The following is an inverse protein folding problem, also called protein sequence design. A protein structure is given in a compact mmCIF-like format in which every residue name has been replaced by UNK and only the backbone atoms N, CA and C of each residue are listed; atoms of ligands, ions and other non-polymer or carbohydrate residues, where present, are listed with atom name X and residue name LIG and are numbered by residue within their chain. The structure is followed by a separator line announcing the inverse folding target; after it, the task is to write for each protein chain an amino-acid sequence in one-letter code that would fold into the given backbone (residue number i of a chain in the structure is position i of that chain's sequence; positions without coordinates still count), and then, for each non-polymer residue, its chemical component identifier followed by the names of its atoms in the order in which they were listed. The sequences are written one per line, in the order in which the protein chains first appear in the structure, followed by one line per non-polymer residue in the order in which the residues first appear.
data_IF_543987224178
#
_entry.id   IF_543987224178
#
_cell.length_a   1.000
_cell.length_b   1.000
_cell.length_c   1.000
_cell.angle_alpha   90.00
_cell.angle_beta   90.00
_cell.angle_gamma   90.00
#
_symmetry.space_group_name_H-M   'P 1'
#
loop_
_entity.id
_entity.type
_entity.pdbx_description
1 polymer ?
#
# COMPACT_ATOMS: atom_id res chain seq x y z
N UNK A 1 53.08 10.78 -15.43
CA UNK A 1 52.09 10.84 -16.59
C UNK A 1 50.74 11.30 -16.05
N UNK A 2 50.40 12.15 -16.60
CA UNK A 2 49.27 13.33 -16.78
C UNK A 2 47.81 12.57 -16.17
N UNK A 3 47.63 12.83 -15.16
CA UNK A 3 46.12 12.26 -14.48
C UNK A 3 44.67 12.82 -15.68
N UNK A 4 44.19 12.33 -16.78
CA UNK A 4 44.07 12.24 -17.30
C UNK A 4 42.74 13.09 -17.09
N UNK A 5 41.85 13.86 -16.98
CA UNK A 5 40.28 14.22 -16.48
C UNK A 5 39.46 13.40 -16.86
N UNK A 6 38.51 13.35 -15.71
CA UNK A 6 37.41 12.43 -16.08
C UNK A 6 35.76 13.36 -16.12
N UNK A 7 35.06 13.66 -16.55
CA UNK A 7 33.74 14.11 -16.59
C UNK A 7 32.55 13.28 -16.73
N UNK A 8 31.50 13.24 -16.13
CA UNK A 8 30.59 12.54 -16.04
C UNK A 8 29.05 13.30 -16.30
N UNK A 9 28.61 12.66 -17.06
CA UNK A 9 27.03 12.65 -17.47
C UNK A 9 26.03 12.44 -17.21
N UNK A 10 24.98 12.07 -16.86
CA UNK A 10 23.63 11.40 -17.05
C UNK A 10 22.49 11.35 -17.52
N UNK A 11 21.82 10.76 -18.56
CA UNK A 11 21.41 11.12 -19.96
C UNK A 11 19.87 10.40 -19.34
N UNK A 12 19.37 11.24 -19.13
CA UNK A 12 17.46 10.91 -18.81
C UNK A 12 16.45 10.30 -19.71
N UNK A 13 16.12 9.51 -19.95
CA UNK A 13 15.32 9.52 -21.37
C UNK A 13 13.89 8.86 -20.96
N UNK A 14 13.01 9.60 -21.48
CA UNK A 14 11.76 9.96 -20.88
C UNK A 14 10.42 9.54 -21.70
N UNK A 15 10.65 9.35 -23.03
CA UNK A 15 10.17 8.44 -24.02
C UNK A 15 10.77 8.20 -24.82
N UNK A 16 10.75 6.88 -25.28
CA UNK A 16 11.22 5.62 -26.31
C UNK A 16 12.62 4.82 -25.58
N UNK A 17 12.14 4.70 -24.24
CA UNK A 17 12.94 3.14 -23.78
C UNK A 17 13.94 3.14 -24.38
N UNK A 18 14.03 1.61 -24.99
CA UNK A 18 15.10 0.50 -25.58
C UNK A 18 15.52 1.43 -26.18
N UNK A 19 15.15 1.88 -27.32
CA UNK A 19 15.38 2.08 -28.28
C UNK A 19 16.53 3.52 -28.29
N UNK A 20 15.89 4.64 -27.85
CA UNK A 20 15.96 5.61 -27.61
C UNK A 20 17.62 5.51 -26.72
N UNK A 21 17.51 4.44 -25.65
CA UNK A 21 19.21 4.40 -25.06
C UNK A 21 20.10 3.45 -25.80
N UNK A 22 19.59 2.89 -26.35
CA UNK A 22 20.39 2.18 -27.99
C UNK A 22 20.78 3.11 -28.92
N UNK A 23 19.68 4.15 -29.62
CA UNK A 23 20.52 5.30 -30.25
C UNK A 23 21.57 6.20 -29.51
N UNK A 24 21.71 6.27 -28.04
CA UNK A 24 22.61 7.16 -27.31
C UNK A 24 23.69 6.35 -27.22
N UNK A 25 23.70 4.91 -26.87
CA UNK A 25 24.55 4.03 -27.06
C UNK A 25 25.36 4.21 -28.59
N UNK A 26 25.00 4.10 -29.58
CA UNK A 26 25.29 4.11 -31.29
C UNK A 26 26.15 5.53 -31.15
N UNK A 27 25.66 6.43 -30.73
CA UNK A 27 25.53 8.00 -31.19
C UNK A 27 27.57 8.05 -30.14
N UNK A 28 27.50 7.26 -28.74
CA UNK A 28 28.66 7.36 -27.99
C UNK A 28 29.61 6.47 -29.16
N UNK A 29 29.50 5.32 -29.45
CA UNK A 29 29.88 4.18 -29.83
C UNK A 29 30.77 5.43 -31.09
N UNK A 30 30.22 5.97 -31.74
CA UNK A 30 30.45 6.37 -33.37
C UNK A 30 31.45 7.58 -32.45
N UNK A 31 31.17 8.22 -31.97
CA UNK A 31 32.14 9.22 -31.38
C UNK A 31 33.49 8.69 -31.03
N UNK A 32 33.53 8.20 -29.94
CA UNK A 32 34.50 7.57 -29.34
C UNK A 32 35.70 6.60 -30.81
N UNK A 33 35.36 6.41 -31.62
CA UNK A 33 35.70 6.42 -32.90
C UNK A 33 36.49 7.28 -33.64
N UNK A 34 36.42 8.43 -33.14
CA UNK A 34 36.29 9.51 -34.24
C UNK A 34 37.23 11.02 -33.28
N UNK A 35 36.76 10.14 -31.99
CA UNK A 35 37.95 11.57 -30.85
C UNK A 35 38.83 10.77 -30.08
N UNK A 36 39.64 11.52 -29.93
CA UNK A 36 40.89 10.96 -28.70
C UNK A 36 40.77 10.34 -27.38
N UNK A 37 39.40 10.84 -27.38
CA UNK A 37 38.76 10.41 -25.79
C UNK A 37 38.18 9.01 -25.22
N UNK A 38 38.31 8.67 -24.17
CA UNK A 38 37.88 7.23 -24.15
C UNK A 38 36.64 7.33 -23.17
N UNK A 39 35.28 6.43 -23.45
CA UNK A 39 34.39 6.48 -22.99
C UNK A 39 33.81 5.26 -21.91
N UNK A 40 32.94 5.50 -20.76
CA UNK A 40 32.55 4.01 -20.30
C UNK A 40 31.03 4.77 -20.05
N UNK A 41 29.96 3.94 -20.93
CA UNK A 41 28.91 3.74 -21.05
C UNK A 41 27.73 2.89 -19.54
N UNK A 42 27.48 3.59 -19.01
CA UNK A 42 26.73 2.49 -18.09
C UNK A 42 25.36 2.61 -18.06
N UNK A 43 24.50 1.87 -18.53
CA UNK A 43 23.12 2.03 -19.12
C UNK A 43 22.21 1.13 -17.85
N UNK A 44 20.83 1.70 -17.91
CA UNK A 44 20.08 0.84 -16.94
C UNK A 44 18.68 1.13 -17.64
N UNK A 45 18.02 0.29 -17.73
CA UNK A 45 16.56 -0.23 -17.94
C UNK A 45 15.39 -0.14 -17.61
N UNK A 46 14.38 0.65 -17.14
CA UNK A 46 13.37 0.22 -16.09
C UNK A 46 11.87 1.05 -16.76
N UNK A 47 11.28 0.17 -16.81
CA UNK A 47 9.85 0.18 -17.22
C UNK A 47 9.66 1.34 -18.23
N UNK A 48 10.30 1.29 -19.04
CA UNK A 48 10.40 2.07 -20.22
C UNK A 48 11.14 3.46 -20.16
N UNK A 49 11.77 3.84 -19.14
CA UNK A 49 12.84 4.80 -18.75
C UNK A 49 14.01 4.56 -19.01
N UNK A 50 14.67 5.31 -19.60
CA UNK A 50 16.27 4.71 -19.66
C UNK A 50 17.23 5.28 -19.18
N UNK A 51 18.36 5.19 -18.30
CA UNK A 51 19.09 5.82 -17.40
C UNK A 51 20.33 5.62 -18.25
N UNK A 52 20.98 6.37 -18.95
CA UNK A 52 22.74 6.15 -19.29
C UNK A 52 23.23 7.90 -18.80
N UNK A 53 24.70 6.91 -17.99
CA UNK A 53 25.40 7.44 -17.59
C UNK A 53 27.02 6.96 -18.43
N UNK A 54 27.62 8.65 -18.74
CA UNK A 54 28.52 8.30 -19.24
C UNK A 54 29.81 9.13 -18.68
N UNK A 55 30.79 8.34 -18.59
CA UNK A 55 32.19 9.27 -18.78
C UNK A 55 32.68 9.36 -20.07
N UNK A 56 33.34 10.51 -19.89
CA UNK A 56 34.67 11.16 -20.60
C UNK A 56 35.63 11.35 -20.03
N UNK A 57 37.01 10.53 -20.56
CA UNK A 57 38.19 10.73 -20.04
C UNK A 57 39.12 11.22 -21.34
N UNK A 58 40.11 12.04 -20.92
CA UNK A 58 40.89 12.56 -21.93
C UNK A 58 42.39 13.02 -21.33
N UNK A 59 43.40 12.99 -21.33
CA UNK A 59 44.28 13.55 -21.13
C UNK A 59 44.58 15.05 -21.21
N UNK A 60 44.33 15.23 -22.63
CA UNK A 60 43.92 16.95 -22.53
C UNK A 60 42.48 17.47 -21.94
N UNK A 61 43.21 18.45 -20.65
CA UNK A 61 41.97 19.32 -20.39
C UNK A 61 40.85 19.89 -21.25
N UNK A 62 41.58 20.38 -22.23
CA UNK A 62 41.08 21.46 -23.46
C UNK A 62 40.16 20.22 -24.37
N UNK A 63 40.49 19.10 -24.75
CA UNK A 63 39.75 18.43 -25.54
C UNK A 63 38.53 17.60 -24.80
N UNK A 64 39.27 17.24 -23.73
CA UNK A 64 37.60 16.76 -22.63
C UNK A 64 36.78 17.64 -22.33
N UNK A 65 36.72 18.95 -22.51
CA UNK A 65 36.00 20.04 -22.33
C UNK A 65 35.24 20.18 -23.66
N UNK A 66 36.14 19.79 -24.80
CA UNK A 66 34.95 20.05 -26.18
C UNK A 66 34.31 18.72 -25.79
N UNK A 67 34.98 17.55 -26.27
CA UNK A 67 34.34 16.20 -26.63
C UNK A 67 32.92 16.25 -25.33
N UNK A 68 33.19 16.45 -24.29
CA UNK A 68 31.88 16.55 -23.08
C UNK A 68 30.97 16.85 -23.87
N UNK A 69 31.08 18.59 -24.03
CA UNK A 69 29.85 19.18 -24.46
C UNK A 69 29.46 19.34 -25.88
N UNK A 70 30.50 18.61 -27.04
CA UNK A 70 30.27 18.08 -27.96
C UNK A 70 28.66 16.97 -28.23
N UNK A 71 29.52 16.17 -26.85
CA UNK A 71 28.34 14.95 -27.23
C UNK A 71 27.32 15.08 -26.17
N UNK A 72 27.40 16.35 -25.35
CA UNK A 72 25.83 16.47 -24.65
C UNK A 72 25.14 17.01 -25.62
N UNK A 73 25.99 18.10 -26.56
CA UNK A 73 24.84 18.49 -27.81
C UNK A 73 24.54 17.80 -28.70
N UNK A 74 25.21 16.49 -29.29
CA UNK A 74 24.87 16.02 -30.19
C UNK A 74 23.98 14.78 -29.30
N UNK A 75 24.13 14.62 -28.78
CA UNK A 75 22.45 13.41 -27.41
C UNK A 75 21.24 14.40 -27.13
N UNK A 76 21.37 15.55 -27.53
CA UNK A 76 20.39 16.15 -26.71
C UNK A 76 19.68 16.69 -28.17
N UNK A 77 20.11 16.92 -28.98
CA UNK A 77 19.84 17.06 -30.65
C UNK A 77 19.33 16.04 -31.43
N UNK A 78 19.93 15.07 -31.34
CA UNK A 78 19.70 13.78 -32.14
C UNK A 78 18.41 12.45 -31.47
N UNK A 79 18.53 12.70 -29.79
CA UNK A 79 17.43 12.14 -29.51
C UNK A 79 16.14 12.49 -28.67
N UNK A 80 14.89 12.52 -28.88
CA UNK A 80 14.08 13.04 -28.37
C UNK A 80 13.45 12.76 -27.06
N UNK A 81 12.92 13.78 -26.65
CA UNK A 81 12.60 13.75 -25.04
C UNK A 81 14.07 13.52 -24.05
N UNK A 82 14.83 13.53 -24.13
CA UNK A 82 16.27 13.06 -23.50
C UNK A 82 16.50 14.67 -22.72
N UNK A 83 17.25 14.54 -21.31
CA UNK A 83 17.64 15.65 -20.79
C UNK A 83 19.18 14.85 -20.32
N UNK A 84 19.95 15.87 -20.54
CA UNK A 84 21.57 15.78 -20.32
C UNK A 84 21.42 16.74 -19.13
N UNK A 85 22.42 15.78 -18.07
CA UNK A 85 22.27 16.62 -16.64
C UNK A 85 24.03 16.36 -16.32
N UNK A 86 24.55 17.26 -16.18
CA UNK A 86 26.01 17.29 -15.78
C UNK A 86 26.35 16.34 -14.56
N UNK A 87 27.22 15.50 -13.97
CA UNK A 87 27.19 15.16 -12.89
C UNK A 87 28.91 15.71 -11.93
N UNK A 88 28.34 16.54 -11.23
CA UNK A 88 29.57 17.19 -10.62
C UNK A 88 30.61 16.06 -9.61
N UNK A 89 31.60 15.88 -9.40
CA UNK A 89 32.68 14.91 -8.99
C UNK A 89 32.34 14.55 -7.38
N UNK A 90 31.50 15.71 -6.91
CA UNK A 90 31.57 15.78 -5.38
C UNK A 90 30.58 14.37 -5.33
N UNK A 91 29.44 14.71 -6.02
CA UNK A 91 28.02 13.53 -5.67
C UNK A 91 28.49 12.73 -6.42
N UNK A 92 29.47 12.11 -7.35
CA UNK A 92 29.74 10.97 -8.44
C UNK A 92 30.41 10.38 -7.92
N UNK A 93 31.79 11.24 -6.62
CA UNK A 93 33.14 10.37 -6.32
C UNK A 93 33.35 9.32 -6.06
N UNK A 94 32.53 8.29 -5.57
CA UNK A 94 32.98 6.95 -5.60
C UNK A 94 32.88 6.14 -6.58
N UNK A 95 31.72 6.95 -7.87
CA UNK A 95 31.90 6.31 -9.34
C UNK A 95 32.88 6.68 -9.71
N UNK A 96 33.54 7.91 -9.93
CA UNK A 96 34.81 8.21 -10.87
C UNK A 96 35.97 7.74 -10.49
N UNK A 97 35.85 7.54 -9.43
CA UNK A 97 37.02 6.96 -8.52
C UNK A 97 36.91 5.12 -8.85
N UNK A 98 36.14 4.53 -9.25
CA UNK A 98 35.60 3.35 -10.09
C UNK A 98 36.05 3.18 -11.02
N UNK A 99 35.26 4.06 -12.10
CA UNK A 99 35.63 4.05 -13.70
C UNK A 99 36.94 4.72 -14.22
N UNK A 100 37.69 5.64 -13.77
CA UNK A 100 38.67 6.09 -13.95
C UNK A 100 39.71 4.63 -13.36
N UNK A 101 39.48 3.58 -13.19
CA UNK A 101 40.14 2.51 -12.40
C UNK A 101 40.08 1.34 -14.09
N UNK A 102 39.32 1.52 -14.64
CA UNK A 102 38.37 1.10 -15.74
C UNK A 102 38.91 1.74 -17.27
N UNK A 103 39.08 2.95 -17.11
CA UNK A 103 39.67 3.50 -18.10
C UNK A 103 41.14 3.76 -18.18
N UNK A 104 42.07 3.60 -19.09
CA UNK A 104 43.97 3.55 -19.09
C UNK A 104 43.75 2.33 -20.09
N UNK A 105 43.44 1.84 -20.72
CA UNK A 105 42.90 0.23 -21.86
C UNK A 105 42.57 1.15 -23.13
N UNK A 106 43.98 1.67 -24.04
CA UNK A 106 43.67 2.48 -25.03
C UNK A 106 43.34 1.27 -26.32
N UNK A 107 42.53 1.71 -26.53
CA UNK A 107 41.79 1.22 -27.86
C UNK A 107 40.85 0.45 -27.54
N UNK A 108 40.07 -0.11 -26.39
CA UNK A 108 39.18 -0.82 -26.40
C UNK A 108 37.79 -0.08 -26.86
N UNK A 109 36.75 -0.80 -26.76
CA UNK A 109 34.93 -0.53 -27.30
C UNK A 109 35.07 -0.44 -25.54
N UNK A 110 34.10 0.82 -25.46
CA UNK A 110 33.51 1.02 -24.58
C UNK A 110 32.93 -0.22 -24.08
N UNK A 111 33.21 -0.28 -22.17
CA UNK A 111 32.68 -1.47 -21.72
C UNK A 111 31.17 -1.01 -21.83
N UNK A 112 30.47 -1.76 -22.13
CA UNK A 112 28.89 -1.38 -22.05
C UNK A 112 28.63 -2.94 -20.75
N UNK A 113 28.14 -1.68 -20.08
CA UNK A 113 27.91 -2.58 -18.56
C UNK A 113 26.05 -2.44 -18.50
N UNK A 114 25.08 -3.77 -19.18
CA UNK A 114 23.84 -4.23 -19.14
C UNK A 114 23.60 -4.38 -17.27
N UNK A 115 22.45 -3.91 -17.61
CA UNK A 115 21.68 -3.94 -16.05
C UNK A 115 21.77 -5.07 -15.35
N UNK A 116 22.51 -4.83 -14.12
CA UNK A 116 22.40 -6.48 -13.88
C UNK A 116 20.50 -6.73 -13.38
N UNK A 117 20.40 -8.09 -13.37
CA UNK A 117 18.92 -8.14 -13.29
C UNK A 117 18.27 -8.71 -11.62
N UNK A 118 19.28 -8.43 -11.01
CA UNK A 118 19.12 -8.43 -9.55
C UNK A 118 20.12 -7.09 -8.42
N UNK A 119 19.05 -6.37 -7.95
CA UNK A 119 20.06 -5.17 -7.20
C UNK A 119 19.76 -5.25 -5.72
N UNK A 120 20.10 -5.64 -4.72
CA UNK A 120 19.10 -5.90 -3.21
C UNK A 120 18.98 -3.87 -2.92
N UNK A 121 17.84 -4.17 -2.30
CA UNK A 121 17.86 -2.72 -1.96
C UNK A 121 18.31 -2.12 -0.55
N UNK A 122 18.64 -0.96 -0.49
CA UNK A 122 18.91 -0.29 0.62
C UNK A 122 18.12 -0.21 1.67
N UNK A 123 19.01 -0.38 2.90
CA UNK A 123 18.72 -0.04 4.25
C UNK A 123 18.34 1.57 4.64
N UNK A 124 17.04 1.47 5.65
CA UNK A 124 17.00 2.72 6.01
C UNK A 124 15.66 3.53 6.06
N UNK A 125 14.60 3.48 6.89
CA UNK A 125 13.15 3.90 6.87
C UNK A 125 12.35 2.93 7.85
N UNK A 126 12.25 3.51 9.01
CA UNK A 126 12.14 2.33 10.39
C UNK A 126 10.29 2.83 9.91
N UNK A 127 9.69 2.27 8.95
CA UNK A 127 8.52 2.56 9.06
C UNK A 127 7.42 1.11 9.26
N UNK A 128 6.69 1.35 10.20
CA UNK A 128 5.53 0.51 10.96
C UNK A 128 5.71 -1.09 10.55
N UNK A 129 5.22 -0.94 9.24
CA UNK A 129 4.78 -2.40 8.60
C UNK A 129 5.28 -1.87 7.04
N UNK A 130 5.88 -2.74 6.65
CA UNK A 130 5.82 -3.04 5.25
C UNK A 130 5.21 -3.37 4.05
N UNK A 131 4.23 -2.31 3.49
CA UNK A 131 3.64 -3.04 2.79
C UNK A 131 3.78 -3.86 1.39
N UNK A 132 4.55 -3.37 0.76
CA UNK A 132 5.21 -3.70 0.07
C UNK A 132 6.11 -2.97 -0.95
N UNK A 133 6.07 -3.23 -2.52
CA UNK A 133 6.91 -2.14 -3.32
C UNK A 133 6.93 -1.12 -3.81
N UNK A 134 7.00 0.57 -3.65
CA UNK A 134 6.40 0.91 -4.80
C UNK A 134 7.46 0.83 -6.31
N UNK A 135 6.13 1.20 -7.46
CA UNK A 135 6.53 0.65 -8.49
C UNK A 135 6.47 1.87 -8.92
N UNK A 136 6.30 3.38 -9.02
CA UNK A 136 6.42 4.21 -9.28
C UNK A 136 7.75 5.03 -9.18
N UNK A 137 8.89 4.60 -8.61
CA UNK A 137 9.97 4.68 -8.30
C UNK A 137 11.22 4.06 -9.69
N UNK A 138 12.19 4.53 -9.95
CA UNK A 138 13.25 3.78 -11.07
C UNK A 138 13.67 2.36 -9.73
N UNK A 139 13.73 2.59 -9.03
CA UNK A 139 13.66 1.02 -8.33
C UNK A 139 12.95 0.13 -7.50
N UNK A 140 12.44 -0.31 -7.09
CA UNK A 140 11.77 -0.89 -6.14
C UNK A 140 12.20 -0.67 -4.96
N UNK A 141 11.62 0.38 -4.20
CA UNK A 141 11.62 0.76 -2.63
C UNK A 141 10.44 -0.09 -1.83
N UNK A 142 10.85 0.00 -0.79
CA UNK A 142 10.06 -0.80 0.32
C UNK A 142 8.93 0.24 0.67
N UNK A 143 7.88 -0.16 0.43
CA UNK A 143 6.73 0.87 0.88
C UNK A 143 6.24 0.45 2.03
N UNK A 144 6.43 1.10 3.36
CA UNK A 144 6.02 1.62 4.54
C UNK A 144 4.84 2.11 4.58
N UNK A 145 3.80 1.54 4.95
CA UNK A 145 2.75 2.12 6.13
C UNK A 145 3.42 2.96 7.54
N UNK A 146 3.57 3.96 8.10
CA UNK A 146 3.29 4.77 9.45
C UNK A 146 2.10 4.55 10.19
N UNK A 147 2.05 4.34 11.44
CA UNK A 147 1.62 4.37 12.33
C UNK A 147 0.05 5.37 12.00
N UNK A 148 0.89 6.75 11.61
CA UNK A 148 -0.44 7.68 11.39
C UNK A 148 -1.48 7.32 10.02
N UNK A 149 -0.65 6.45 8.98
CA UNK A 149 -1.71 5.93 8.07
C UNK A 149 -2.57 4.53 8.43
N UNK A 150 -2.09 4.19 9.26
CA UNK A 150 -2.77 3.16 10.23
C UNK A 150 -4.16 3.50 10.69
N UNK A 151 -3.82 4.70 12.06
CA UNK A 151 -4.99 5.47 12.48
C UNK A 151 -5.89 5.88 11.76
N UNK A 152 -5.28 6.45 10.79
CA UNK A 152 -6.22 6.82 9.46
C UNK A 152 -7.59 6.28 9.06
N UNK A 153 -7.67 6.25 7.98
CA UNK A 153 -9.16 5.22 7.05
C UNK A 153 -8.00 4.56 6.00
N UNK A 154 -7.96 3.56 5.77
CA UNK A 154 -7.20 2.96 4.67
C UNK A 154 -8.76 2.52 3.65
N UNK A 155 -8.42 2.55 2.15
CA UNK A 155 -9.61 2.10 1.33
C UNK A 155 -8.93 1.06 0.86
N UNK A 156 -9.34 0.04 0.76
CA UNK A 156 -8.97 -0.97 -0.60
C UNK A 156 -9.92 -1.73 -1.32
N UNK A 157 -9.59 -1.25 -2.54
CA UNK A 157 -10.71 -1.61 -3.98
C UNK A 157 -9.93 -2.22 -4.87
N UNK A 158 -10.78 -3.54 -5.37
CA UNK A 158 -10.76 -4.29 -6.41
C UNK A 158 -11.10 -5.59 -6.56
N UNK A 159 -10.86 -6.18 -7.43
CA UNK A 159 -12.24 -7.21 -7.75
C UNK A 159 -11.87 -8.42 -7.14
N UNK A 160 -12.33 -9.71 -7.56
CA UNK A 160 -12.27 -10.98 -6.37
C UNK A 160 -11.12 -11.38 -7.02
N UNK A 161 -9.98 -11.81 -6.11
CA UNK A 161 -9.00 -12.72 -6.54
C UNK A 161 -7.68 -11.92 -6.83
N UNK A 162 -7.66 -10.23 -6.55
CA UNK A 162 -6.86 -9.15 -6.57
C UNK A 162 -5.97 -9.08 -5.57
N UNK A 163 -6.64 -9.59 -4.61
CA UNK A 163 -5.58 -10.10 -3.38
C UNK A 163 -5.91 -8.84 -2.23
N UNK A 164 -6.85 -8.30 -2.30
CA UNK A 164 -7.69 -7.50 -1.36
C UNK A 164 -7.54 -7.97 0.25
N UNK A 165 -7.86 -9.34 0.46
CA UNK A 165 -8.02 -10.30 1.82
C UNK A 165 -6.69 -10.04 2.15
N UNK A 166 -5.44 -10.78 1.12
CA UNK A 166 -3.89 -10.61 1.80
C UNK A 166 -3.52 -9.45 1.99
N UNK A 167 -3.59 -8.27 1.01
CA UNK A 167 -3.51 -7.12 1.25
C UNK A 167 -3.81 -6.52 2.85
N UNK A 168 -4.94 -6.91 2.96
CA UNK A 168 -6.04 -6.40 4.59
C UNK A 168 -5.17 -7.66 5.85
N UNK A 169 -5.31 -8.74 5.17
CA UNK A 169 -4.58 -9.72 6.64
C UNK A 169 -2.95 -9.04 6.72
N UNK A 170 -1.84 -8.75 5.76
CA UNK A 170 -0.90 -8.10 5.71
C UNK A 170 -0.42 -6.88 6.83
N UNK A 171 -1.83 -5.79 6.52
CA UNK A 171 -2.05 -4.92 7.00
C UNK A 171 -2.52 -4.79 8.90
N UNK A 172 -2.84 -5.65 8.83
CA UNK A 172 -4.09 -6.52 10.47
C UNK A 172 -3.09 -6.99 11.31
N UNK A 173 -1.85 -7.71 10.50
CA UNK A 173 -0.55 -8.85 11.43
C UNK A 173 0.42 -7.46 11.49
N UNK A 174 0.61 -6.94 10.98
CA UNK A 174 1.96 -5.66 11.22
C UNK A 174 1.35 -4.93 12.10
N UNK A 175 -0.16 -4.34 11.99
CA UNK A 175 -0.83 -3.55 12.95
C UNK A 175 -0.38 -4.72 13.93
N UNK A 176 -0.82 -6.09 14.44
CA UNK A 176 -0.74 -6.17 15.65
C UNK A 176 0.94 -7.01 16.10
N UNK A 177 1.62 -6.87 15.75
CA UNK A 177 2.61 -6.62 16.02
C UNK A 177 3.70 -5.53 16.44
N UNK A 178 3.13 -4.60 15.79
CA UNK A 178 3.67 -3.27 15.99
C UNK A 178 2.94 -2.60 17.70
N UNK A 179 1.83 -3.69 18.62
CA UNK A 179 0.91 -3.42 19.43
C UNK A 179 -0.28 -2.60 19.11
N UNK A 180 -0.42 -2.73 18.23
CA UNK A 180 -1.70 -1.77 17.84
C UNK A 180 -3.26 -2.95 17.72
N UNK A 181 -4.28 -2.44 18.76
CA UNK A 181 -5.44 -3.59 18.85
C UNK A 181 -6.21 -3.27 17.84
N UNK A 182 -6.31 -4.79 16.83
CA UNK A 182 -6.92 -5.12 15.74
C UNK A 182 -8.20 -5.42 15.68
N UNK A 183 -8.71 -5.49 15.42
CA UNK A 183 -10.23 -6.23 15.47
C UNK A 183 -10.90 -6.54 13.90
N UNK A 184 -11.02 -7.71 13.32
CA UNK A 184 -11.14 -8.13 11.77
C UNK A 184 -12.85 -8.47 12.07
N UNK A 185 -13.43 -7.97 11.29
CA UNK A 185 -14.94 -8.43 11.10
C UNK A 185 -14.86 -9.29 9.96
N UNK A 186 -14.79 -10.81 9.85
CA UNK A 186 -14.31 -11.62 8.43
C UNK A 186 -15.61 -12.25 8.57
N UNK A 187 -16.33 -12.19 7.88
CA UNK A 187 -17.94 -12.66 7.15
C UNK A 187 -17.50 -13.98 6.34
N UNK A 188 -16.39 -14.06 5.62
CA UNK A 188 -16.15 -15.03 4.91
C UNK A 188 -15.31 -16.16 5.03
N UNK A 189 -14.41 -15.97 6.42
CA UNK A 189 -13.72 -16.75 7.16
C UNK A 189 -12.36 -16.79 6.03
N UNK A 190 -12.11 -15.59 5.71
CA UNK A 190 -11.02 -16.09 4.68
C UNK A 190 -9.30 -15.86 5.20
N UNK A 191 -9.32 -14.85 6.60
CA UNK A 191 -8.77 -14.31 7.60
C UNK A 191 -8.10 -15.04 8.61
N UNK A 192 -9.16 -15.92 9.02
CA UNK A 192 -8.65 -17.09 9.71
C UNK A 192 -7.72 -18.06 9.23
N UNK A 193 -8.17 -18.43 8.16
CA UNK A 193 -7.36 -19.34 7.01
C UNK A 193 -5.73 -18.64 6.74
N UNK A 194 -5.18 -17.37 6.57
CA UNK A 194 -4.35 -16.39 5.93
C UNK A 194 -3.69 -16.32 7.23
N UNK A 195 -3.97 -16.22 8.41
CA UNK A 195 -3.35 -15.53 9.61
C UNK A 195 -2.55 -16.49 10.34
N UNK A 196 -3.67 -17.69 10.67
CA UNK A 196 -2.66 -18.72 11.35
C UNK A 196 -1.33 -19.44 10.55
N UNK A 197 -0.98 -19.16 9.57
CA UNK A 197 -0.01 -19.57 8.49
C UNK A 197 1.40 -18.78 8.81
N UNK A 198 1.02 -17.09 9.20
CA UNK A 198 1.91 -16.38 8.62
C UNK A 198 3.25 -15.85 9.74
N UNK A 199 2.40 -16.18 11.21
CA UNK A 199 3.38 -16.07 12.51
C UNK A 199 2.53 -15.46 13.09
N UNK A 200 1.65 -14.26 12.86
CA UNK A 200 0.17 -14.04 13.33
C UNK A 200 -0.72 -14.94 13.91
N UNK A 201 -0.90 -14.81 15.45
CA UNK A 201 -1.94 -15.63 15.91
C UNK A 201 -3.04 -15.05 16.37
N UNK A 202 -4.05 -14.57 16.01
CA UNK A 202 -5.11 -14.19 16.20
C UNK A 202 -5.75 -14.43 17.18
N UNK A 203 -6.42 -13.79 18.53
CA UNK A 203 -7.95 -14.35 18.97
C UNK A 203 -8.83 -14.50 17.64
N UNK A 204 -9.25 -15.70 17.52
CA UNK A 204 -10.33 -15.71 16.75
C UNK A 204 -11.79 -15.82 17.69
N UNK A 205 -12.79 -15.42 17.35
CA UNK A 205 -14.01 -14.82 18.18
C UNK A 205 -15.34 -15.79 17.39
N UNK A 206 -15.21 -16.43 17.28
CA UNK A 206 -16.61 -17.26 16.67
C UNK A 206 -18.14 -16.83 17.48
N UNK A 207 -18.69 -16.23 17.10
CA UNK A 207 -20.50 -15.52 17.95
C UNK A 207 -20.78 -16.78 17.79
N UNK A 208 -20.68 -17.65 16.94
CA UNK A 208 -21.41 -18.96 17.06
C UNK A 208 -21.25 -19.81 18.23
N UNK A 209 -20.41 -19.73 18.81
CA UNK A 209 -19.86 -21.01 19.56
C UNK A 209 -19.23 -20.18 21.05
N UNK A 210 -19.17 -18.96 20.70
CA UNK A 210 -18.08 -18.26 21.82
C UNK A 210 -18.88 -17.24 22.43
N UNK A 211 -20.23 -16.51 21.57
CA UNK A 211 -21.72 -15.61 21.85
C UNK A 211 -20.83 -14.72 21.24
N UNK A 212 -22.05 -14.07 20.86
CA UNK A 212 -21.77 -12.53 20.46
C UNK A 212 -21.64 -11.53 21.28
N UNK A 213 -21.77 -10.22 21.18
CA UNK A 213 -21.77 -8.96 21.49
C UNK A 213 -23.15 -8.42 21.61
N UNK A 214 -23.93 -8.39 23.20
CA UNK A 214 -25.17 -8.12 23.17
C UNK A 214 -25.22 -6.45 22.80
N UNK A 215 -25.71 -5.98 21.76
CA UNK A 215 -26.38 -4.43 21.58
C UNK A 215 -26.56 -4.01 22.87
N UNK A 216 -27.64 -4.43 23.51
CA UNK A 216 -28.68 -3.69 24.32
C UNK A 216 -27.40 -3.59 25.82
N UNK A 217 -26.89 -4.08 25.78
CA UNK A 217 -25.48 -4.53 27.15
C UNK A 217 -24.46 -3.13 26.69
N UNK A 218 -24.19 -2.57 25.84
CA UNK A 218 -23.18 -1.46 25.89
C UNK A 218 -23.46 -0.50 26.52
N UNK A 219 -22.61 0.36 26.72
CA UNK A 219 -23.17 1.38 27.64
C UNK A 219 -23.33 2.70 26.70
N UNK A 220 -24.18 2.69 25.56
CA UNK A 220 -24.47 3.64 24.84
C UNK A 220 -25.67 4.20 25.01
N UNK A 221 -26.29 5.63 24.75
CA UNK A 221 -27.40 5.97 24.95
C UNK A 221 -28.57 5.14 23.93
N UNK A 222 -29.84 5.24 24.81
CA UNK A 222 -30.99 4.58 24.38
C UNK A 222 -30.83 4.86 22.78
N UNK A 223 -30.91 6.15 22.00
CA UNK A 223 -31.16 6.60 21.10
C UNK A 223 -29.84 5.77 19.95
N UNK A 224 -28.68 6.06 20.50
CA UNK A 224 -27.64 5.32 19.59
C UNK A 224 -27.48 3.87 19.47
N UNK A 225 -28.83 2.93 20.78
CA UNK A 225 -29.12 1.48 20.22
C UNK A 225 -29.78 1.46 19.61
N UNK A 226 -30.87 2.15 20.21
CA UNK A 226 -32.14 2.29 18.84
C UNK A 226 -32.14 2.76 17.21
N UNK A 227 -30.86 3.72 16.79
CA UNK A 227 -30.31 3.85 15.68
C UNK A 227 -29.77 2.51 15.33
N UNK A 228 -28.58 1.78 15.50
CA UNK A 228 -28.17 0.67 15.53
C UNK A 228 -28.84 -0.33 14.77
N UNK A 229 -30.25 -0.76 16.06
CA UNK A 229 -31.27 -1.89 15.77
C UNK A 229 -31.66 -1.42 14.26
N UNK A 230 -32.27 -0.36 14.44
CA UNK A 230 -33.46 0.01 13.29
C UNK A 230 -32.35 -0.04 11.85
N UNK A 231 -30.96 0.03 11.75
CA UNK A 231 -30.21 0.21 10.44
C UNK A 231 -29.75 -1.47 10.45
N UNK A 232 -29.38 -1.98 11.28
CA UNK A 232 -29.13 -3.79 11.46
C UNK A 232 -30.73 -4.28 10.92
N UNK A 233 -31.46 -4.18 11.12
CA UNK A 233 -32.88 -4.61 11.10
C UNK A 233 -33.67 -4.40 9.83
N UNK A 234 -33.57 -3.17 9.35
CA UNK A 234 -33.98 -2.66 8.08
C UNK A 234 -35.23 -1.84 8.79
N UNK A 235 -35.58 -1.33 9.70
CA UNK A 235 -36.60 -0.89 10.41
C UNK A 235 -37.24 0.58 9.71
N UNK A 236 -38.42 0.37 9.49
CA UNK A 236 -39.04 1.66 8.92
C UNK A 236 -39.63 2.91 10.17
N UNK A 237 -39.64 4.17 9.49
CA UNK A 237 -39.39 4.85 10.76
C UNK A 237 -40.45 4.99 11.95
N UNK A 238 -41.40 4.40 11.60
CA UNK A 238 -42.67 4.33 12.56
C UNK A 238 -42.11 2.97 13.80
N UNK A 239 -41.25 1.72 13.09
CA UNK A 239 -40.65 0.74 14.07
C UNK A 239 -39.72 1.08 14.58
N UNK A 240 -38.91 2.16 13.73
CA UNK A 240 -37.82 3.17 14.75
C UNK A 240 -38.28 4.10 15.94
N UNK A 241 -39.70 5.00 15.60
CA UNK A 241 -39.98 5.53 16.82
C UNK A 241 -40.54 4.50 18.04
N UNK A 242 -41.38 3.39 17.56
CA UNK A 242 -41.74 3.04 18.28
C UNK A 242 -40.69 2.09 18.93
N UNK A 243 -39.66 1.48 18.43
CA UNK A 243 -38.10 1.25 19.82
C UNK A 243 -38.08 2.18 19.97
N UNK A 244 -37.59 3.23 19.99
CA UNK A 244 -36.66 4.59 20.70
C UNK A 244 -37.75 4.75 22.20
N UNK A 245 -39.12 4.74 21.86
CA UNK A 245 -39.91 5.05 22.51
C UNK A 245 -39.86 3.82 24.19
N UNK A 246 -39.66 2.68 23.40
CA UNK A 246 -39.46 1.18 24.54
C UNK A 246 -38.11 1.31 25.14
N UNK A 247 -37.36 1.86 24.40
CA UNK A 247 -35.62 1.62 25.08
C UNK A 247 -35.81 3.14 26.06
N UNK A 248 -36.26 4.33 25.36
CA UNK A 248 -36.61 5.01 26.07
C UNK A 248 -36.88 4.82 27.58
N UNK A 249 -38.02 4.03 27.54
CA UNK A 249 -38.69 4.07 28.95
C UNK A 249 -38.06 2.97 29.86
N UNK A 250 -37.73 1.83 29.23
CA UNK A 250 -37.10 0.72 29.36
C UNK A 250 -36.18 0.13 29.51
N UNK A 251 -34.85 -0.44 29.65
CA UNK A 251 -33.85 -0.83 29.56
C UNK A 251 -33.77 -2.81 29.51
N UNK A 252 -34.07 -3.46 28.31
CA UNK A 252 -34.10 -4.61 28.07
C UNK A 252 -32.55 -5.09 28.20
N UNK A 253 -32.48 -6.04 28.95
CA UNK A 253 -31.00 -6.93 29.10
C UNK A 253 -30.84 -7.67 28.02
N UNK A 254 -31.73 -7.90 27.16
CA UNK A 254 -31.74 -9.43 26.22
C UNK A 254 -32.81 -8.74 24.93
N UNK A 255 -32.29 -9.47 23.93
CA UNK A 255 -33.27 -8.83 22.71
C UNK A 255 -34.94 -9.88 22.74
N UNK A 256 -34.31 -11.10 23.35
CA UNK A 256 -35.89 -11.61 23.52
C UNK A 256 -37.15 -10.65 25.27
N UNK A 257 -35.83 -10.44 26.02
CA UNK A 257 -36.43 -9.48 26.55
C UNK A 257 -37.51 -7.88 25.88
N UNK A 258 -36.93 -7.71 25.17
CA UNK A 258 -36.84 -6.59 24.11
C UNK A 258 -38.00 -6.64 23.16
N UNK A 259 -37.81 -8.21 22.81
CA UNK A 259 -38.87 -8.83 22.03
C UNK A 259 -40.44 -9.02 22.86
N UNK A 260 -40.38 -9.21 24.15
CA UNK A 260 -41.75 -9.45 24.83
C UNK A 260 -42.00 -8.33 25.22
N UNK A 261 -41.11 -7.61 25.27
CA UNK A 261 -41.80 -5.66 25.65
C UNK A 261 -42.24 -5.25 24.09
N UNK A 262 -41.89 -5.42 22.93
CA UNK A 262 -42.96 -5.39 21.64
C UNK A 262 -44.32 -5.57 21.72
N UNK A 263 -44.24 -6.98 22.05
CA UNK A 263 -45.43 -7.93 22.09
C UNK A 263 -46.38 -7.70 23.21
N UNK A 264 -46.13 -6.34 24.65
CA UNK A 264 -47.19 -6.10 25.21
C UNK A 264 -47.33 -5.03 24.95
N UNK A 265 -46.78 -3.77 23.59
CA UNK A 265 -46.94 -3.00 23.64
C UNK A 265 -48.84 -2.80 23.53
N UNK A 266 -49.46 -2.00 24.02
CA UNK A 266 -50.96 -1.62 23.51
C UNK A 266 -51.27 -0.95 22.17
N UNK A 267 -52.11 -1.88 21.96
CA UNK A 267 -52.36 -1.93 20.81
C UNK A 267 -53.98 -0.87 20.43
N UNK A 268 -53.38 0.32 20.48
CA UNK A 268 -54.55 1.51 20.61
C UNK A 268 -55.36 1.61 19.08
N UNK A 269 -54.44 1.21 18.12
CA UNK A 269 -54.94 1.56 16.57
C UNK A 269 -54.42 0.23 16.00
N UNK A 270 -55.36 -0.15 14.54
CA UNK A 270 -55.08 -0.47 13.54
C UNK A 270 -53.48 -0.39 13.30
N UNK A 271 -52.76 0.87 12.95
CA UNK A 271 -51.48 0.99 12.56
C UNK A 271 -50.47 0.65 13.63
N UNK A 272 -51.25 0.88 14.71
CA UNK A 272 -50.17 0.27 15.72
C UNK A 272 -49.43 -1.27 16.06
N UNK A 273 -50.82 -1.87 15.72
CA UNK A 273 -50.59 -3.48 15.43
C UNK A 273 -49.46 -3.92 14.16
N UNK A 274 -49.97 -3.06 13.29
CA UNK A 274 -48.69 -3.15 11.87
C UNK A 274 -47.39 -2.97 12.04
N UNK A 275 -47.21 -2.04 13.32
CA UNK A 275 -45.76 -1.41 13.44
C UNK A 275 -45.62 -2.03 14.09
N UNK A 276 -46.02 -2.83 15.40
CA UNK A 276 -45.75 -3.84 16.31
C UNK A 276 -44.95 -4.95 15.77
N UNK A 277 -46.49 -5.51 14.66
CA UNK A 277 -46.19 -6.81 13.91
C UNK A 277 -44.54 -6.61 13.27
N UNK A 278 -44.85 -5.72 12.48
CA UNK A 278 -43.33 -5.30 11.66
C UNK A 278 -41.99 -5.80 12.45
N UNK A 279 -42.00 -4.90 13.65
CA UNK A 279 -41.02 -5.13 14.34
C UNK A 279 -40.67 -6.35 15.17
N UNK A 280 -42.01 -6.77 15.34
CA UNK A 280 -41.97 -8.65 16.02
C UNK A 280 -41.21 -9.75 14.75
N UNK A 281 -41.66 -9.68 13.59
CA UNK A 281 -40.81 -9.94 12.91
C UNK A 281 -39.48 -9.90 12.16
N UNK A 282 -39.22 -8.68 12.86
CA UNK A 282 -37.69 -8.42 12.83
C UNK A 282 -36.77 -8.72 13.93
N UNK A 283 -37.32 -8.61 14.59
CA UNK A 283 -36.51 -8.91 16.18
C UNK A 283 -37.02 -10.71 16.37
N UNK A 284 -37.49 -11.27 15.90
CA UNK A 284 -38.47 -12.75 15.80
C UNK A 284 -36.86 -13.68 16.04
N UNK A 285 -36.24 -13.68 14.72
CA UNK A 285 -35.00 -14.46 14.21
C UNK A 285 -33.83 -14.26 15.58
N UNK A 286 -33.87 -13.04 15.75
CA UNK A 286 -32.48 -12.80 17.00
C UNK A 286 -32.85 -12.90 18.18
N UNK A 287 -34.50 -13.01 18.67
CA UNK A 287 -35.04 -13.15 19.52
C UNK A 287 -35.11 -15.16 19.59
N UNK A 288 -35.05 -15.73 19.07
CA UNK A 288 -34.84 -16.93 18.94
C UNK A 288 -33.65 -17.80 19.60
N UNK A 289 -33.54 -19.16 19.60
CA UNK A 289 -32.29 -19.67 20.47
C UNK A 289 -31.28 -19.43 19.60
N UNK A 290 -31.72 -19.87 18.47
CA UNK A 290 -30.35 -19.62 17.38
C UNK A 290 -29.71 -18.25 16.85
N UNK A 291 -31.05 -17.46 16.79
CA UNK A 291 -30.20 -16.04 17.22
C UNK A 291 -29.62 -15.49 18.86
N UNK A 292 -29.75 -16.30 19.58
CA UNK A 292 -29.26 -15.88 21.07
C UNK A 292 -27.92 -16.03 21.03
N UNK A 293 -27.14 -17.25 20.34
CA UNK A 293 -25.89 -17.82 20.73
C UNK A 293 -25.25 -16.50 19.50
N UNK A 294 -25.78 -16.19 18.81
CA UNK A 294 -25.28 -15.12 18.00
C UNK A 294 -25.32 -13.74 18.28
N UNK A 295 -25.86 -13.35 19.14
CA UNK A 295 -26.45 -11.80 20.08
C UNK A 295 -26.34 -11.56 21.14
N UNK A 296 -25.81 -12.85 22.27
CA UNK A 296 -26.40 -12.58 23.55
C UNK A 296 -25.06 -13.51 24.09
N UNK A 297 -23.69 -13.33 24.44
CA UNK A 297 -22.99 -14.04 25.27
C UNK A 297 -22.05 -12.86 25.66
N UNK A 298 -21.37 -12.85 26.75
CA UNK A 298 -20.64 -12.64 27.77
C UNK A 298 -19.13 -11.96 26.57
N UNK A 299 -19.73 -12.41 25.64
CA UNK A 299 -18.01 -12.73 25.17
C UNK A 299 -17.19 -12.98 25.08
N UNK A 300 -15.87 -13.16 24.89
CA UNK A 300 -14.68 -13.13 25.20
C UNK A 300 -14.25 -11.57 25.50
N UNK A 301 -13.41 -11.36 26.59
CA UNK A 301 -12.92 -10.08 27.09
C UNK A 301 -12.27 -9.60 25.73
N UNK A 302 -12.87 -8.54 24.82
CA UNK A 302 -12.37 -7.83 23.68
C UNK A 302 -11.09 -6.36 24.46
N UNK A 303 -10.27 -7.16 24.84
CA UNK A 303 -9.05 -6.29 25.69
C UNK A 303 -8.54 -7.07 27.04
N UNK A 304 -7.38 -7.34 26.85
CA UNK A 304 -6.44 -8.04 28.21
C UNK A 304 -4.98 -8.14 27.10
N UNK A 305 -4.53 -7.44 28.07
CA UNK A 305 -2.78 -7.53 27.93
C UNK A 305 -2.32 -9.13 28.16
#
# INVERSE_FOLDING_TARGET
AGVGGVRLMEVRISRGGFDAASQVSRLILSRSRQSGSEYIVASSVYRGHSRVVVAVANDSPEELRVDYEVLSSIIASNVAGVQVIPLEAGEAGGLVRRLSKLLGVRGSTPPLIPPASRAAPPAGGAGLLRLGVRLDTPTPEPLYLEQSDIEGHIGVFGSTGSGKTTTLATIACGAAEAGLPVVVADWHGEYQRLVGGGGCRPRVIDPRREGGVNPLSLGWDYSVKTALLASALGLTEPQHYMLLKLLEEHEPRSLIELHSMVEDVEENSRWDREVKRGLMRRLGPLASRAGRSLVEGEGPPIGGR
#
